data_IF_387157126796
#
_entry.id   IF_387157126796
#
_cell.length_a   1.000
_cell.length_b   1.000
_cell.length_c   1.000
_cell.angle_alpha   90.00
_cell.angle_beta   90.00
_cell.angle_gamma   90.00
#
_symmetry.space_group_name_H-M   'P 1'
#
loop_
_entity.id
_entity.type
_entity.pdbx_description
1 polymer ?
#
# COMPACT_ATOMS: atom_id res chain seq x y z
N UNK A 1 11.18 36.77 -28.32
CA UNK A 1 10.80 35.25 -28.83
C UNK A 1 12.19 34.46 -29.81
N UNK A 2 12.88 33.71 -29.02
CA UNK A 2 13.88 33.05 -30.08
C UNK A 2 13.02 31.39 -30.23
N UNK A 3 13.14 30.97 -31.50
CA UNK A 3 12.49 29.73 -32.02
C UNK A 3 12.78 28.77 -31.90
N UNK A 4 12.37 27.86 -30.93
CA UNK A 4 12.27 26.50 -30.72
C UNK A 4 12.39 25.69 -32.07
N UNK A 5 13.72 25.67 -32.35
CA UNK A 5 14.12 24.10 -33.47
C UNK A 5 13.92 23.24 -33.03
N UNK A 6 12.62 22.57 -34.15
CA UNK A 6 12.10 20.89 -33.58
C UNK A 6 13.33 20.29 -33.71
N UNK A 7 13.33 19.52 -32.57
CA UNK A 7 13.54 18.19 -32.51
C UNK A 7 13.65 17.44 -34.02
N UNK A 8 14.26 17.12 -34.94
CA UNK A 8 14.20 15.92 -35.86
C UNK A 8 14.11 14.43 -34.85
N UNK A 9 12.61 13.77 -35.15
CA UNK A 9 12.50 12.84 -33.97
C UNK A 9 13.49 12.17 -34.85
N UNK A 10 14.29 10.97 -34.22
CA UNK A 10 15.32 9.83 -35.24
C UNK A 10 14.38 8.58 -35.93
N UNK A 11 14.92 8.24 -36.78
CA UNK A 11 14.77 7.03 -37.42
C UNK A 11 13.78 5.92 -36.92
N UNK A 12 12.99 5.80 -36.88
CA UNK A 12 12.14 4.07 -36.43
C UNK A 12 13.00 3.06 -36.41
N UNK A 13 13.65 3.19 -35.04
CA UNK A 13 14.27 2.06 -35.02
C UNK A 13 13.26 1.41 -34.30
N UNK A 14 12.89 0.03 -35.11
CA UNK A 14 12.20 -1.08 -34.59
C UNK A 14 12.85 -1.85 -33.00
N UNK A 15 12.06 -0.93 -31.95
CA UNK A 15 12.39 -1.27 -30.79
C UNK A 15 12.12 -2.80 -30.56
N UNK A 16 13.51 -4.00 -30.11
CA UNK A 16 12.79 -5.44 -30.34
C UNK A 16 13.88 -6.19 -29.17
N UNK A 17 13.11 -6.96 -28.89
CA UNK A 17 13.88 -7.81 -27.52
C UNK A 17 15.12 -8.29 -28.05
N UNK A 18 15.48 -8.47 -28.79
CA UNK A 18 16.61 -8.75 -29.84
C UNK A 18 17.97 -8.47 -29.37
N UNK A 19 17.26 -7.07 -28.77
CA UNK A 19 18.59 -6.24 -28.59
C UNK A 19 19.14 -6.46 -26.86
N UNK A 20 18.66 -7.27 -26.71
CA UNK A 20 18.58 -8.07 -25.27
C UNK A 20 19.03 -9.46 -25.53
N UNK A 21 20.23 -10.11 -26.49
CA UNK A 21 20.11 -11.22 -27.18
C UNK A 21 21.73 -11.28 -25.37
N UNK A 22 21.82 -12.20 -25.33
CA UNK A 22 21.01 -13.75 -25.53
C UNK A 22 20.41 -13.88 -24.22
N UNK A 23 19.61 -12.91 -23.34
CA UNK A 23 19.05 -12.66 -22.41
C UNK A 23 17.73 -13.66 -22.63
N UNK A 24 16.88 -12.65 -24.13
CA UNK A 24 15.84 -12.84 -24.67
C UNK A 24 15.97 -14.17 -24.92
N UNK A 25 16.79 -15.00 -25.00
CA UNK A 25 16.37 -16.38 -25.08
C UNK A 25 16.05 -17.08 -24.60
N UNK A 26 16.21 -16.79 -23.09
CA UNK A 26 15.63 -17.40 -21.86
C UNK A 26 14.18 -16.82 -21.35
N UNK A 27 13.19 -15.97 -22.15
CA UNK A 27 12.50 -15.38 -21.72
C UNK A 27 11.17 -15.43 -23.06
N UNK A 28 10.31 -16.15 -22.35
CA UNK A 28 9.27 -15.78 -23.44
C UNK A 28 8.33 -14.53 -23.73
N UNK A 29 8.97 -13.91 -24.89
CA UNK A 29 8.66 -12.52 -25.01
C UNK A 29 7.43 -12.29 -25.30
N UNK A 30 6.94 -13.43 -26.39
CA UNK A 30 5.52 -13.27 -27.91
C UNK A 30 4.47 -12.37 -27.44
N UNK A 31 3.99 -12.56 -26.04
CA UNK A 31 3.12 -11.22 -25.42
C UNK A 31 3.79 -9.87 -24.97
N UNK A 32 4.76 -9.64 -24.96
CA UNK A 32 5.08 -8.77 -24.31
C UNK A 32 5.47 -7.85 -25.44
N UNK A 33 5.44 -6.77 -25.68
CA UNK A 33 5.79 -5.81 -26.07
C UNK A 33 6.67 -4.68 -25.86
N UNK A 34 8.27 -4.79 -26.36
CA UNK A 34 8.94 -4.31 -25.86
C UNK A 34 8.97 -2.65 -26.20
N UNK A 35 9.77 -2.12 -24.99
CA UNK A 35 9.83 -1.13 -24.48
C UNK A 35 11.19 -0.35 -24.43
N UNK A 36 11.24 0.85 -25.24
CA UNK A 36 12.44 1.22 -25.06
C UNK A 36 13.26 2.04 -23.58
N UNK A 37 12.11 2.57 -22.74
CA UNK A 37 12.74 2.60 -21.10
C UNK A 37 13.09 0.89 -20.53
N UNK A 38 12.93 -0.18 -21.02
CA UNK A 38 13.00 -1.17 -20.29
C UNK A 38 14.09 -1.76 -20.94
N UNK A 39 14.66 -1.86 -22.26
CA UNK A 39 15.24 -1.99 -22.65
C UNK A 39 16.59 -1.30 -21.76
N UNK A 40 16.46 0.23 -22.23
CA UNK A 40 17.44 0.73 -21.33
C UNK A 40 17.51 0.68 -20.38
N UNK A 41 17.07 0.31 -19.20
CA UNK A 41 17.12 -0.27 -17.91
C UNK A 41 18.16 -1.72 -18.29
N UNK A 42 17.68 -2.43 -18.05
CA UNK A 42 17.63 -3.58 -18.43
C UNK A 42 19.18 -3.89 -19.09
N UNK A 43 19.51 -2.68 -19.81
CA UNK A 43 21.03 -2.81 -20.31
C UNK A 43 21.96 -2.02 -19.17
N UNK A 44 21.01 -1.26 -18.34
CA UNK A 44 22.04 -1.38 -17.11
C UNK A 44 22.12 -2.01 -15.92
N UNK A 45 21.51 -2.91 -16.22
CA UNK A 45 21.09 -3.99 -14.83
C UNK A 45 22.69 -5.11 -15.55
N UNK A 46 23.18 -5.35 -16.81
CA UNK A 46 23.80 -5.82 -17.32
C UNK A 46 25.28 -6.04 -16.95
N UNK A 47 25.69 -4.11 -16.57
CA UNK A 47 26.73 -3.79 -15.89
C UNK A 47 27.40 -3.92 -14.57
N UNK A 48 26.12 -4.93 -13.77
CA UNK A 48 26.62 -5.43 -12.83
C UNK A 48 26.70 -5.07 -11.59
N UNK A 49 26.91 -3.79 -11.63
CA UNK A 49 26.39 -3.14 -10.18
C UNK A 49 24.88 -2.90 -10.01
N UNK A 50 24.64 -3.19 -8.41
CA UNK A 50 23.51 -2.44 -7.28
C UNK A 50 22.83 -2.00 -7.72
N UNK A 51 21.52 -1.28 -8.50
CA UNK A 51 20.66 -0.48 -8.69
C UNK A 51 19.51 -0.34 -7.99
N UNK A 52 19.08 1.36 -8.23
CA UNK A 52 17.33 1.49 -7.79
C UNK A 52 17.08 1.89 -8.78
N UNK A 53 15.58 1.00 -8.68
CA UNK A 53 14.97 1.23 -9.99
C UNK A 53 13.57 1.60 -10.20
N UNK A 54 13.04 3.46 -10.36
CA UNK A 54 12.21 4.00 -9.73
C UNK A 54 11.07 3.93 -10.78
N UNK A 55 10.44 3.31 -11.24
CA UNK A 55 9.24 3.17 -12.29
C UNK A 55 7.98 3.60 -11.78
N UNK A 56 7.20 3.99 -12.71
CA UNK A 56 5.37 4.62 -12.13
C UNK A 56 5.01 2.86 -12.05
N UNK A 57 3.63 2.46 -11.35
CA UNK A 57 3.08 1.47 -11.65
C UNK A 57 2.36 1.51 -12.87
N UNK A 58 2.34 -0.12 -13.29
CA UNK A 58 1.93 -0.15 -14.65
C UNK A 58 2.74 -0.67 -16.00
N UNK A 59 4.22 -0.03 -15.47
CA UNK A 59 5.12 0.07 -16.38
C UNK A 59 6.39 -1.08 -16.54
N UNK A 60 5.44 -2.12 -16.74
CA UNK A 60 6.48 -3.47 -16.71
C UNK A 60 7.88 -3.77 -15.49
N UNK A 61 7.58 -3.38 -14.57
CA UNK A 61 8.81 -3.30 -13.62
C UNK A 61 9.20 -5.58 -13.46
N UNK A 62 7.86 -5.84 -13.48
CA UNK A 62 7.98 -7.62 -13.53
C UNK A 62 8.71 -7.83 -15.07
N UNK A 63 8.40 -7.47 -16.26
CA UNK A 63 9.51 -7.48 -16.96
C UNK A 63 10.86 -7.50 -17.21
N UNK A 64 11.21 -6.16 -16.72
CA UNK A 64 12.64 -5.71 -16.33
C UNK A 64 13.27 -6.97 -14.73
N UNK A 65 12.29 -7.51 -13.77
CA UNK A 65 12.81 -8.65 -12.91
C UNK A 65 13.20 -9.86 -13.66
N UNK A 66 12.29 -10.54 -14.39
CA UNK A 66 12.37 -11.79 -15.40
C UNK A 66 13.75 -11.53 -16.20
N UNK A 67 14.05 -10.31 -16.89
CA UNK A 67 15.81 -10.30 -17.42
C UNK A 67 16.89 -10.46 -16.82
N UNK A 68 16.87 -9.67 -15.10
CA UNK A 68 17.38 -9.21 -14.21
C UNK A 68 17.58 -11.33 -14.49
N UNK A 69 16.63 -11.73 -14.12
CA UNK A 69 17.03 -13.19 -13.15
C UNK A 69 17.61 -14.08 -14.82
N UNK A 70 16.98 -14.00 -15.80
CA UNK A 70 17.60 -14.26 -17.24
C UNK A 70 19.16 -14.06 -17.30
N UNK A 71 19.33 -13.00 -16.86
CA UNK A 71 20.63 -12.85 -16.91
C UNK A 71 21.90 -13.42 -16.05
N UNK A 72 21.20 -13.72 -14.75
CA UNK A 72 21.70 -14.59 -13.76
C UNK A 72 21.71 -16.40 -14.25
N UNK A 73 20.79 -16.57 -14.74
CA UNK A 73 20.67 -18.17 -15.08
C UNK A 73 21.61 -18.39 -16.56
N UNK A 74 21.56 -17.25 -17.36
CA UNK A 74 22.68 -17.34 -18.50
C UNK A 74 24.15 -17.14 -17.98
N UNK A 75 24.31 -16.79 -16.90
CA UNK A 75 25.68 -16.76 -16.29
C UNK A 75 25.91 -18.02 -15.63
N UNK A 76 25.19 -19.22 -15.61
CA UNK A 76 25.07 -20.11 -14.93
C UNK A 76 24.78 -20.38 -13.14
N UNK A 77 23.85 -18.78 -12.95
CA UNK A 77 24.24 -18.59 -11.42
C UNK A 77 22.23 -18.10 -11.05
N UNK A 78 22.05 -18.45 -10.23
CA UNK A 78 20.95 -18.59 -9.38
C UNK A 78 20.37 -17.59 -9.35
N UNK A 79 19.19 -17.10 -9.35
CA UNK A 79 18.71 -15.83 -8.56
C UNK A 79 17.30 -16.08 -7.76
N UNK A 80 17.54 -14.39 -7.20
CA UNK A 80 16.11 -14.28 -5.99
C UNK A 80 15.67 -13.18 -6.57
N UNK A 81 13.80 -13.42 -6.14
CA UNK A 81 13.08 -12.39 -6.05
C UNK A 81 11.84 -12.40 -4.83
N UNK A 82 11.99 -11.14 -3.71
CA UNK A 82 11.28 -11.18 -3.08
C UNK A 82 10.32 -9.94 -3.31
N UNK A 83 9.32 -10.06 -2.65
CA UNK A 83 8.05 -9.21 -2.65
C UNK A 83 7.83 -9.26 -1.28
N UNK A 84 6.83 -8.02 -0.61
CA UNK A 84 6.68 -7.69 0.90
C UNK A 84 5.78 -8.54 1.02
N UNK A 85 4.70 -8.99 0.15
CA UNK A 85 3.71 -9.74 0.64
C UNK A 85 3.36 -11.61 -0.33
N UNK A 86 3.21 -12.28 0.97
CA UNK A 86 2.91 -13.25 0.08
C UNK A 86 1.94 -13.80 -1.08
N UNK A 87 1.10 -12.46 -1.00
CA UNK A 87 0.15 -12.29 -2.82
C UNK A 87 1.04 -11.92 -3.65
N UNK A 88 2.07 -11.05 -3.32
CA UNK A 88 2.76 -10.58 -4.19
C UNK A 88 3.91 -11.78 -4.78
N UNK A 89 4.42 -12.42 -3.88
CA UNK A 89 5.36 -13.64 -4.09
C UNK A 89 4.93 -14.61 -5.44
N UNK A 90 3.60 -14.57 -4.52
CA UNK A 90 2.82 -15.64 -5.76
C UNK A 90 2.31 -15.34 -7.32
N UNK A 91 1.94 -14.08 -7.13
CA UNK A 91 1.89 -13.31 -8.68
C UNK A 91 3.15 -13.33 -9.48
N UNK A 92 4.24 -12.82 -8.70
CA UNK A 92 5.74 -13.23 -9.28
C UNK A 92 6.08 -14.56 -9.76
N UNK A 93 5.71 -15.18 -8.73
CA UNK A 93 6.21 -16.83 -9.11
C UNK A 93 5.06 -17.44 -10.80
N UNK A 94 4.10 -17.05 -10.45
CA UNK A 94 2.97 -17.05 -11.78
C UNK A 94 3.35 -16.37 -13.19
N UNK A 95 4.34 -15.23 -12.92
CA UNK A 95 4.64 -14.58 -13.76
C UNK A 95 6.16 -14.71 -14.17
N UNK A 96 6.92 -15.66 -13.04
CA UNK A 96 7.61 -16.16 -14.03
C UNK A 96 7.79 -17.26 -14.66
N UNK A 97 7.07 -18.62 -14.06
CA UNK A 97 6.99 -19.62 -14.68
C UNK A 97 6.15 -19.17 -15.91
N UNK A 98 5.04 -18.21 -16.47
CA UNK A 98 4.86 -17.70 -17.75
C UNK A 98 6.08 -17.27 -18.61
N UNK A 99 6.78 -16.67 -18.24
CA UNK A 99 7.85 -15.55 -18.95
C UNK A 99 9.18 -16.19 -18.94
N UNK A 100 9.72 -16.84 -17.88
CA UNK A 100 10.96 -17.71 -18.08
C UNK A 100 11.01 -19.10 -18.58
N UNK A 101 11.73 -19.48 -19.57
CA UNK A 101 11.84 -20.67 -20.54
C UNK A 101 12.45 -22.05 -19.58
N UNK A 102 12.27 -21.62 -18.57
CA UNK A 102 12.64 -23.01 -17.80
C UNK A 102 11.38 -24.09 -17.04
N UNK A 103 11.85 -25.04 -17.07
CA UNK A 103 10.98 -25.96 -16.18
C UNK A 103 10.15 -25.10 -14.96
N UNK A 104 8.96 -25.80 -14.77
CA UNK A 104 7.91 -24.78 -13.46
C UNK A 104 8.89 -25.57 -12.06
N UNK A 105 9.54 -26.84 -11.63
CA UNK A 105 10.27 -27.66 -11.00
C UNK A 105 11.68 -26.75 -10.62
N UNK A 106 12.19 -25.74 -11.70
CA UNK A 106 13.00 -24.85 -11.51
C UNK A 106 13.16 -23.87 -10.53
N UNK A 107 12.15 -23.68 -10.22
CA UNK A 107 11.22 -22.08 -9.60
C UNK A 107 10.26 -22.95 -8.93
N UNK A 108 11.04 -22.01 -7.59
CA UNK A 108 10.33 -22.38 -6.07
C UNK A 108 9.65 -21.14 -5.61
N UNK A 109 8.35 -21.03 -5.14
CA UNK A 109 7.75 -20.43 -4.40
C UNK A 109 8.08 -20.42 -2.93
N UNK A 110 8.60 -19.63 -2.06
CA UNK A 110 9.33 -19.91 -0.73
C UNK A 110 8.13 -18.70 0.05
N UNK A 111 7.54 -19.07 0.73
CA UNK A 111 6.94 -18.78 2.09
C UNK A 111 6.51 -19.11 3.37
N UNK A 112 6.28 -18.51 4.31
CA UNK A 112 5.72 -18.87 5.19
C UNK A 112 4.54 -20.32 5.63
N UNK A 113 3.72 -20.86 4.60
CA UNK A 113 3.44 -21.28 4.44
C UNK A 113 4.40 -23.13 4.43
N UNK A 114 5.41 -23.09 3.73
CA UNK A 114 6.56 -23.99 4.01
C UNK A 114 7.16 -24.63 4.56
N UNK A 115 6.99 -26.12 5.40
CA UNK A 115 8.11 -26.31 6.67
C UNK A 115 9.37 -26.40 6.19
N UNK A 116 10.10 -26.06 7.00
CA UNK A 116 11.11 -25.62 7.60
C UNK A 116 12.16 -26.70 7.35
N UNK A 117 11.78 -27.74 7.67
CA UNK A 117 12.60 -28.93 7.65
C UNK A 117 12.61 -29.05 5.41
N UNK A 118 11.77 -29.05 5.10
CA UNK A 118 12.02 -29.41 3.79
C UNK A 118 12.49 -28.15 2.71
N UNK A 119 12.96 -27.34 3.34
CA UNK A 119 12.92 -25.96 2.15
C UNK A 119 13.83 -26.32 2.02
N UNK A 120 15.26 -26.75 2.40
CA UNK A 120 16.61 -26.68 2.30
C UNK A 120 16.63 -27.66 1.18
N UNK A 121 16.23 -28.68 1.07
CA UNK A 121 16.23 -29.67 -0.15
C UNK A 121 15.63 -28.84 -1.42
N UNK A 122 14.35 -28.03 -0.89
CA UNK A 122 13.58 -27.59 -1.82
C UNK A 122 14.72 -26.50 -2.76
N UNK A 123 15.22 -25.25 -1.95
CA UNK A 123 16.11 -24.73 -1.73
C UNK A 123 17.36 -24.71 -3.27
N UNK A 124 17.64 -25.93 -2.65
CA UNK A 124 18.86 -26.56 -3.27
C UNK A 124 18.95 -26.76 -4.99
N UNK A 125 17.75 -27.47 -4.83
CA UNK A 125 17.42 -27.39 -6.23
C UNK A 125 16.93 -26.56 -6.99
N UNK A 126 16.38 -25.69 -6.41
CA UNK A 126 15.64 -24.51 -7.16
C UNK A 126 16.75 -23.22 -8.13
N UNK A 127 16.24 -22.92 -9.69
CA UNK A 127 17.48 -22.39 -10.14
C UNK A 127 17.06 -20.84 -9.65
N UNK A 128 15.30 -20.54 -9.41
CA UNK A 128 15.15 -19.33 -8.83
C UNK A 128 14.34 -19.41 -7.77
N UNK A 129 14.57 -18.56 -6.85
CA UNK A 129 13.43 -18.44 -5.48
C UNK A 129 12.74 -17.56 -5.69
N UNK A 130 11.90 -17.24 -5.58
CA UNK A 130 10.75 -16.05 -5.27
C UNK A 130 9.88 -16.19 -3.99
N UNK A 131 9.88 -15.32 -3.16
CA UNK A 131 9.15 -15.09 -1.95
C UNK A 131 9.21 -14.10 -1.40
N UNK A 132 8.79 -14.26 0.09
CA UNK A 132 8.97 -13.31 1.45
C UNK A 132 10.06 -13.01 1.64
N UNK A 133 10.62 -11.37 1.82
CA UNK A 133 11.92 -11.48 2.95
C UNK A 133 12.17 -12.09 4.37
N UNK A 134 11.15 -12.16 4.88
CA UNK A 134 10.80 -12.99 6.43
C UNK A 134 11.76 -14.44 5.85
N UNK A 135 11.08 -14.69 4.99
CA UNK A 135 11.00 -16.09 5.16
C UNK A 135 12.42 -16.60 4.51
N UNK A 136 13.06 -15.94 3.24
CA UNK A 136 14.14 -15.72 2.85
C UNK A 136 15.77 -16.07 3.83
N UNK A 137 14.84 -14.33 4.63
CA UNK A 137 16.32 -13.95 5.73
C UNK A 137 16.60 -15.04 7.09
N UNK A 138 15.51 -15.66 7.34
CA UNK A 138 15.09 -16.73 8.26
C UNK A 138 15.69 -18.10 7.70
N UNK A 139 15.74 -18.54 6.48
CA UNK A 139 16.48 -19.50 5.81
C UNK A 139 17.96 -19.09 5.66
N UNK A 140 18.36 -18.42 5.60
CA UNK A 140 19.99 -17.31 5.46
C UNK A 140 20.74 -17.43 6.64
N UNK A 141 20.01 -17.14 7.73
CA UNK A 141 20.20 -17.13 9.11
C UNK A 141 20.61 -18.07 9.78
N UNK A 142 19.86 -19.55 9.21
CA UNK A 142 19.68 -20.60 9.40
C UNK A 142 21.14 -21.55 8.93
N UNK A 143 21.39 -21.11 7.53
CA UNK A 143 22.25 -22.32 6.68
C UNK A 143 21.93 -22.65 5.65
N UNK A 144 20.02 -22.57 5.73
CA UNK A 144 19.47 -23.62 4.67
C UNK A 144 19.63 -22.74 3.33
N UNK A 145 19.81 -21.92 2.81
CA UNK A 145 20.59 -20.64 1.65
C UNK A 145 21.76 -20.10 1.99
N UNK A 146 22.48 -19.98 1.33
CA UNK A 146 23.46 -19.69 0.91
C UNK A 146 23.71 -18.55 -0.22
N UNK A 147 23.44 -17.60 0.26
CA UNK A 147 23.65 -16.11 -0.57
C UNK A 147 25.10 -16.04 -1.72
N UNK A 148 26.07 -17.17 -1.30
CA UNK A 148 26.95 -17.02 -2.24
C UNK A 148 26.74 -17.75 -3.83
N UNK A 149 25.45 -18.70 -3.59
CA UNK A 149 25.07 -19.46 -4.98
C UNK A 149 24.40 -18.28 -5.62
N UNK A 150 24.07 -17.29 -5.53
CA UNK A 150 23.52 -16.71 -6.22
C UNK A 150 24.06 -15.80 -7.36
N UNK A 151 23.54 -15.15 -8.13
CA UNK A 151 24.25 -13.89 -9.55
C UNK A 151 23.46 -12.69 -8.99
N UNK A 152 21.92 -12.57 -8.87
CA UNK A 152 21.48 -11.65 -8.43
C UNK A 152 19.89 -11.72 -7.73
N UNK A 153 19.69 -10.98 -6.78
CA UNK A 153 18.56 -10.53 -5.51
C UNK A 153 17.70 -9.38 -6.63
N UNK A 154 16.76 -9.41 -7.01
CA UNK A 154 15.38 -8.54 -7.26
C UNK A 154 14.67 -8.59 -6.01
N UNK A 155 14.65 -7.02 -5.55
CA UNK A 155 13.79 -6.92 -4.31
C UNK A 155 12.15 -6.46 -5.14
N UNK A 156 11.08 -6.21 -5.01
CA UNK A 156 9.58 -5.58 -5.13
C UNK A 156 9.67 -4.87 -4.23
N UNK A 157 8.65 -3.59 -4.56
CA UNK A 157 8.66 -2.48 -3.56
C UNK A 157 9.72 -2.39 -2.76
N UNK A 158 11.06 -1.97 -2.95
CA UNK A 158 12.03 -2.09 -2.17
C UNK A 158 11.80 -1.13 -1.17
N UNK A 159 11.10 0.16 -1.24
CA UNK A 159 11.25 1.17 -0.34
C UNK A 159 10.61 0.73 0.77
N UNK A 160 10.47 -0.73 0.98
CA UNK A 160 9.75 -1.37 2.41
C UNK A 160 11.31 -1.76 2.74
N UNK A 161 12.65 -1.44 2.21
CA UNK A 161 14.02 -1.87 3.30
C UNK A 161 14.59 -1.08 3.99
N UNK A 162 13.73 0.30 3.88
CA UNK A 162 14.42 0.93 5.23
C UNK A 162 13.41 1.21 6.48
N UNK A 163 13.86 1.00 7.67
CA UNK A 163 13.94 0.18 8.90
C UNK A 163 13.28 -1.22 8.91
N UNK A 164 13.46 -1.96 8.13
CA UNK A 164 12.66 -3.64 7.79
C UNK A 164 14.58 -4.70 8.19
N UNK A 165 13.93 -5.00 9.07
CA UNK A 165 15.33 -6.04 9.49
C UNK A 165 15.33 -7.43 8.33
N UNK A 166 14.60 -7.61 7.48
CA UNK A 166 14.43 -8.52 6.80
C UNK A 166 14.91 -8.23 5.42
N UNK A 167 14.87 -6.83 4.99
CA UNK A 167 15.68 -6.78 3.74
C UNK A 167 16.76 -6.13 3.86
N UNK A 168 16.94 -5.37 4.78
CA UNK A 168 18.16 -4.98 5.25
C UNK A 168 19.36 -6.24 5.42
N UNK A 169 18.76 -7.20 6.21
CA UNK A 169 20.18 -8.40 6.63
C UNK A 169 19.81 -9.06 4.93
N UNK A 170 18.93 -8.78 4.13
CA UNK A 170 19.45 -9.15 2.65
C UNK A 170 20.68 -9.15 1.96
N UNK A 171 19.85 -7.19 2.11
CA UNK A 171 20.93 -6.45 1.29
C UNK A 171 22.80 -6.47 2.04
N UNK A 172 22.61 -6.47 2.85
CA UNK A 172 23.96 -6.84 3.85
C UNK A 172 24.71 -8.12 3.27
N UNK A 173 23.91 -9.04 3.08
CA UNK A 173 24.14 -10.40 2.68
C UNK A 173 24.68 -10.49 1.21
N UNK A 174 23.83 -9.65 0.46
CA UNK A 174 24.27 -9.65 -0.93
C UNK A 174 25.44 -9.04 -0.98
N UNK A 175 25.62 -7.79 -0.44
CA UNK A 175 27.30 -6.86 -0.19
C UNK A 175 28.45 -7.70 0.09
N UNK A 176 28.15 -8.10 1.40
CA UNK A 176 28.80 -9.29 1.65
C UNK A 176 29.43 -10.13 1.04
N UNK A 177 28.19 -10.98 0.17
CA UNK A 177 29.21 -12.12 -1.21
C UNK A 177 29.22 -11.47 -2.14
N UNK A 178 29.58 -10.30 -2.40
CA UNK A 178 29.16 -9.93 -3.75
C UNK A 178 28.18 -9.97 -4.74
N UNK A 179 27.05 -10.23 -4.59
CA UNK A 179 25.98 -10.76 -5.25
C UNK A 179 25.38 -9.32 -5.60
N UNK A 180 24.72 -8.92 -7.07
CA UNK A 180 24.08 -7.72 -7.25
C UNK A 180 22.90 -7.86 -7.16
N UNK A 181 22.11 -6.85 -6.53
CA UNK A 181 21.13 -6.42 -6.44
C UNK A 181 20.55 -5.56 -7.25
N UNK A 182 18.79 -5.53 -7.33
CA UNK A 182 18.08 -4.70 -7.98
C UNK A 182 16.83 -4.59 -7.25
N UNK A 183 16.92 -3.14 -6.73
CA UNK A 183 16.19 -2.55 -5.96
C UNK A 183 14.79 -2.26 -6.72
N UNK A 184 13.47 -2.51 -6.97
CA UNK A 184 12.35 -2.12 -7.57
C UNK A 184 11.23 -1.47 -6.95
N UNK A 185 11.22 -0.03 -7.38
CA UNK A 185 9.75 0.37 -6.40
C UNK A 185 9.27 2.05 -7.20
N UNK A 186 7.83 2.00 -7.13
CA UNK A 186 7.11 2.63 -7.86
C UNK A 186 7.42 4.52 -6.87
N UNK A 187 7.65 3.99 -6.19
CA UNK A 187 7.58 5.53 -5.26
C UNK A 187 8.66 5.23 -3.74
N UNK A 188 10.08 5.87 -4.37
CA UNK A 188 11.29 5.72 -3.61
C UNK A 188 10.67 6.64 -2.09
N UNK A 189 10.13 7.23 -2.05
CA UNK A 189 9.40 8.08 -1.05
C UNK A 189 9.33 9.72 -1.14
N UNK A 190 8.78 10.38 -0.91
CA UNK A 190 9.04 12.13 -0.36
C UNK A 190 9.71 12.88 0.08
N UNK A 191 10.45 11.89 1.03
CA UNK A 191 11.55 12.57 1.72
C UNK A 191 13.50 12.48 1.63
N UNK A 192 13.80 12.98 1.19
CA UNK A 192 15.19 12.84 0.55
C UNK A 192 16.01 12.78 1.46
N UNK A 193 15.83 12.10 2.60
CA UNK A 193 16.85 11.17 3.75
C UNK A 193 16.14 10.18 3.52
N UNK A 194 14.80 9.80 3.45
CA UNK A 194 14.40 8.11 3.50
C UNK A 194 15.02 7.62 2.21
N UNK A 195 14.99 8.27 0.99
CA UNK A 195 15.66 7.92 -0.28
C UNK A 195 17.06 7.62 -0.19
N UNK A 196 17.88 8.45 0.34
CA UNK A 196 19.14 8.34 0.44
C UNK A 196 19.59 6.88 1.77
N UNK A 197 18.75 6.64 2.75
CA UNK A 197 18.68 5.87 3.24
C UNK A 197 18.43 4.63 2.64
N UNK A 198 17.52 4.29 1.46
CA UNK A 198 17.33 3.18 0.48
C UNK A 198 18.47 2.93 -0.06
N UNK A 199 18.80 4.08 -0.54
CA UNK A 199 20.41 3.53 -1.81
C UNK A 199 21.46 3.18 -0.55
N UNK A 200 21.66 3.84 0.37
CA UNK A 200 22.48 3.08 1.62
C UNK A 200 21.91 1.88 1.55
N UNK A 201 20.64 1.47 2.26
CA UNK A 201 20.48 0.40 2.81
C UNK A 201 20.66 -0.90 1.47
N UNK A 202 20.12 -0.22 0.26
CA UNK A 202 20.19 -1.63 -0.75
C UNK A 202 21.99 -1.38 -1.33
N UNK A 203 22.90 -0.64 -1.14
CA UNK A 203 23.95 -0.10 -1.43
C UNK A 203 24.03 -0.11 -3.16
N UNK A 204 23.30 0.57 -3.60
CA UNK A 204 22.61 0.98 -4.98
C UNK A 204 23.98 1.88 -5.07
N UNK A 205 25.13 1.75 -6.81
CA UNK A 205 25.89 2.47 -6.95
C UNK A 205 25.16 3.58 -8.03
N UNK A 206 23.91 2.84 -8.67
CA UNK A 206 23.48 3.59 -9.62
C UNK A 206 21.47 3.45 -9.57
N UNK A 207 21.16 4.71 -9.67
CA UNK A 207 19.74 4.91 -10.12
C UNK A 207 19.05 5.11 -11.25
N UNK A 208 18.21 4.51 -11.74
CA UNK A 208 17.31 4.64 -12.79
C UNK A 208 16.45 4.77 -12.88
N UNK A 209 15.99 6.09 -12.51
CA UNK A 209 14.49 6.47 -12.33
C UNK A 209 13.81 7.04 -14.17
N UNK A 210 12.41 6.78 -13.74
CA UNK A 210 11.45 7.81 -15.08
C UNK A 210 10.09 7.71 -14.30
N UNK A 211 9.74 8.91 -15.00
CA UNK A 211 8.38 9.45 -14.53
C UNK A 211 7.77 9.52 -15.63
N UNK A 212 5.98 9.55 -15.18
CA UNK A 212 4.98 9.74 -16.46
C UNK A 212 5.60 10.99 -17.65
N UNK A 213 6.20 11.85 -17.44
CA UNK A 213 6.93 12.42 -18.22
C UNK A 213 7.85 12.37 -19.12
N UNK A 214 8.97 11.62 -19.07
CA UNK A 214 9.69 11.25 -19.68
C UNK A 214 9.80 10.79 -20.77
N UNK A 215 10.23 11.33 -22.04
CA UNK A 215 9.85 11.30 -23.61
C UNK A 215 9.61 9.70 -24.03
N UNK A 216 10.74 8.78 -23.22
CA UNK A 216 11.04 7.09 -23.64
C UNK A 216 9.65 6.63 -22.58
N UNK A 217 8.74 7.28 -21.84
CA UNK A 217 8.13 6.57 -20.70
C UNK A 217 6.02 6.95 -21.37
N UNK A 218 6.23 7.86 -21.53
CA UNK A 218 4.97 9.25 -22.24
C UNK A 218 4.04 8.37 -23.21
N UNK A 219 4.74 7.59 -24.04
CA UNK A 219 3.87 6.70 -25.13
C UNK A 219 2.53 5.69 -24.41
N UNK A 220 3.85 5.22 -23.22
CA UNK A 220 3.10 4.29 -22.98
C UNK A 220 2.20 4.18 -21.64
N UNK A 221 2.06 5.51 -21.66
CA UNK A 221 1.27 6.55 -20.31
C UNK A 221 0.02 6.11 -20.70
N UNK A 222 -0.87 5.41 -20.20
CA UNK A 222 -2.35 5.21 -20.52
C UNK A 222 -2.92 6.25 -19.94
N UNK A 223 -3.46 7.38 -20.15
CA UNK A 223 -3.43 8.44 -19.64
C UNK A 223 -4.86 8.19 -19.13
N UNK A 224 -4.85 8.32 -17.40
CA UNK A 224 -5.59 8.53 -16.38
C UNK A 224 -6.26 9.44 -16.46
N UNK A 225 -7.67 9.87 -16.84
CA UNK A 225 -8.59 11.13 -16.75
C UNK A 225 -9.00 10.86 -14.91
N UNK A 226 -8.68 12.15 -14.79
CA UNK A 226 -8.30 12.21 -12.78
C UNK A 226 -9.42 12.81 -12.98
N UNK A 227 -11.10 12.77 -12.53
CA UNK A 227 -12.22 13.75 -11.76
C UNK A 227 -11.85 13.82 -10.52
N UNK A 228 -12.16 14.78 -9.86
CA UNK A 228 -12.55 15.06 -8.67
C UNK A 228 -13.52 15.99 -8.17
N UNK A 229 -15.14 14.90 -7.55
CA UNK A 229 -15.78 15.28 -7.46
C UNK A 229 -16.46 15.62 -6.01
N UNK A 230 -16.69 17.26 -5.93
CA UNK A 230 -16.97 18.12 -4.86
C UNK A 230 -18.31 17.32 -4.28
N UNK A 231 -18.60 16.87 -2.83
CA UNK A 231 -20.12 17.10 -2.46
C UNK A 231 -19.97 17.34 -1.11
N UNK A 232 -21.00 18.29 -1.03
CA UNK A 232 -21.15 19.25 0.02
C UNK A 232 -22.08 18.33 1.24
N UNK A 233 -21.30 18.77 2.60
CA UNK A 233 -22.45 17.51 3.80
C UNK A 233 -23.36 18.12 3.99
N UNK A 234 -24.23 16.93 4.13
CA UNK A 234 -25.91 17.18 4.57
C UNK A 234 -25.71 18.02 5.87
N UNK A 235 -27.08 18.92 6.36
CA UNK A 235 -27.43 19.58 7.57
C UNK A 235 -26.97 18.73 8.58
N UNK A 236 -27.12 17.47 9.09
CA UNK A 236 -27.07 16.53 9.84
C UNK A 236 -25.25 16.33 10.02
N UNK A 237 -25.00 15.84 9.10
CA UNK A 237 -23.65 15.62 8.81
C UNK A 237 -22.27 17.34 9.64
N UNK A 238 -22.96 18.45 9.52
CA UNK A 238 -22.49 20.01 9.28
C UNK A 238 -23.09 20.19 11.31
N UNK A 239 -23.94 19.78 11.60
CA UNK A 239 -24.68 19.79 12.73
C UNK A 239 -23.54 18.91 14.29
N UNK A 240 -23.88 17.31 13.81
CA UNK A 240 -22.72 16.65 14.19
C UNK A 240 -21.64 17.28 14.13
N UNK A 241 -20.70 17.12 13.48
CA UNK A 241 -19.45 17.83 13.41
C UNK A 241 -19.11 18.92 14.28
N UNK A 242 -19.77 19.89 14.32
CA UNK A 242 -20.11 21.21 14.93
C UNK A 242 -20.22 20.72 16.46
N UNK A 243 -21.15 20.03 16.71
CA UNK A 243 -21.16 19.66 18.18
C UNK A 243 -19.62 18.74 18.76
N UNK A 244 -18.95 17.91 17.90
CA UNK A 244 -18.17 17.27 18.38
C UNK A 244 -16.90 18.23 18.35
N UNK A 245 -16.68 19.32 17.79
CA UNK A 245 -15.37 20.13 17.82
C UNK A 245 -15.88 21.26 18.88
N UNK A 246 -16.86 21.08 19.04
CA UNK A 246 -17.68 22.04 20.43
C UNK A 246 -16.75 21.04 21.55
N UNK A 247 -16.96 20.40 21.66
CA UNK A 247 -16.41 19.26 22.83
C UNK A 247 -14.81 18.92 22.83
N UNK A 248 -14.15 18.79 21.93
CA UNK A 248 -13.12 18.55 21.35
C UNK A 248 -12.17 20.01 22.07
N UNK A 249 -12.95 20.73 21.52
CA UNK A 249 -12.34 22.21 21.82
C UNK A 249 -12.36 22.41 23.53
N UNK A 250 -13.55 22.07 23.92
CA UNK A 250 -13.73 22.39 25.73
C UNK A 250 -12.16 21.37 26.20
N UNK A 251 -11.55 19.89 25.90
CA UNK A 251 -10.46 19.45 26.00
C UNK A 251 -9.37 19.99 25.85
N UNK A 252 -9.55 20.57 24.77
CA UNK A 252 -8.20 20.89 24.15
C UNK A 252 -7.63 22.23 24.84
N UNK A 253 -8.67 23.33 25.23
CA UNK A 253 -8.33 24.01 26.10
C UNK A 253 -7.80 24.00 27.41
N UNK A 254 -8.00 22.65 28.41
CA UNK A 254 -7.56 22.32 29.40
C UNK A 254 -6.29 21.87 29.28
N UNK A 255 -5.54 21.22 27.98
CA UNK A 255 -4.40 21.08 27.51
C UNK A 255 -3.27 22.31 27.45
N UNK A 256 -4.00 23.35 27.01
CA UNK A 256 -3.86 24.38 26.15
C UNK A 256 -3.58 25.50 27.92
N UNK A 257 -4.23 25.54 28.56
CA UNK A 257 -4.16 26.07 29.96
C UNK A 257 -2.95 25.39 30.85
N UNK A 258 -2.59 24.22 30.56
CA UNK A 258 -1.79 23.24 31.52
C UNK A 258 -0.09 23.76 30.13
N UNK A 259 -0.64 24.57 29.28
CA UNK A 259 1.42 24.52 28.15
C UNK A 259 1.74 23.40 27.11
N UNK A 260 0.61 22.28 27.35
CA UNK A 260 0.71 21.31 26.43
C UNK A 260 0.00 21.59 25.55
N UNK A 261 -0.72 21.94 25.19
CA UNK A 261 -0.89 22.48 23.66
C UNK A 261 -1.14 23.76 23.36
N UNK A 262 -0.71 24.17 21.74
CA UNK A 262 -0.09 25.36 21.18
C UNK A 262 -2.01 26.79 21.18
N UNK A 263 -2.73 26.12 21.13
CA UNK A 263 -4.31 26.47 21.24
C UNK A 263 -5.15 25.21 21.43
N UNK A 264 -6.10 26.38 22.01
CA UNK A 264 -7.40 25.28 22.35
C UNK A 264 -8.46 25.17 20.93
N UNK A 265 -7.66 25.81 19.89
CA UNK A 265 -8.69 25.27 18.73
C UNK A 265 -8.46 24.14 17.96
N UNK A 266 -9.07 22.97 18.02
CA UNK A 266 -9.20 21.75 16.83
C UNK A 266 -8.72 22.15 15.80
N UNK A 267 -8.85 23.14 14.58
CA UNK A 267 -8.72 23.03 13.09
C UNK A 267 -7.63 23.43 13.36
N UNK A 268 -6.63 24.34 14.00
CA UNK A 268 -5.05 24.87 14.70
C UNK A 268 -4.80 23.92 15.03
N UNK A 269 -4.68 22.81 15.23
CA UNK A 269 -3.98 21.43 15.47
C UNK A 269 -3.41 19.96 14.70
N UNK A 270 -2.63 20.08 13.80
CA UNK A 270 -2.32 19.66 12.59
C UNK A 270 -2.49 18.18 14.00
N UNK A 271 -2.99 17.44 13.13
CA UNK A 271 -2.67 15.58 13.86
C UNK A 271 -1.31 15.11 14.18
N UNK A 272 -0.44 15.70 13.13
CA UNK A 272 1.22 15.41 14.00
C UNK A 272 1.47 16.03 15.12
N UNK A 273 1.25 17.68 15.49
CA UNK A 273 1.22 17.73 16.74
C UNK A 273 0.64 17.44 17.79
N UNK A 274 -0.70 16.93 17.49
CA UNK A 274 -1.53 16.17 18.51
C UNK A 274 -0.24 14.82 18.94
N UNK A 275 0.19 14.31 18.11
CA UNK A 275 0.81 12.69 18.13
C UNK A 275 1.62 13.31 19.19
N UNK A 276 2.59 14.84 18.81
CA UNK A 276 3.90 15.06 19.62
C UNK A 276 3.57 15.57 21.40
N UNK A 277 2.03 16.48 21.45
CA UNK A 277 1.47 16.04 22.74
C UNK A 277 1.96 15.29 23.43
N UNK A 278 1.51 14.32 22.81
CA UNK A 278 1.21 12.33 23.56
C UNK A 278 2.47 12.33 24.25
N UNK A 279 3.63 12.10 22.87
CA UNK A 279 5.28 11.77 23.39
C UNK A 279 5.60 13.21 24.69
N UNK A 280 5.28 14.07 24.52
CA UNK A 280 5.55 15.13 25.39
C UNK A 280 5.13 14.53 26.89
N UNK A 281 3.63 14.12 26.71
CA UNK A 281 3.25 13.53 28.12
C UNK A 281 3.77 12.22 28.61
N UNK A 282 4.31 11.46 27.86
CA UNK A 282 4.85 10.22 28.38
C UNK A 282 6.08 10.46 28.97
N UNK A 283 6.44 11.09 28.77
CA UNK A 283 7.44 11.96 29.26
C UNK A 283 7.92 12.56 30.33
N UNK A 284 6.13 13.06 30.83
CA UNK A 284 6.46 13.67 32.27
C UNK A 284 6.22 12.71 33.96
N UNK A 285 6.93 13.15 34.89
CA UNK A 285 6.88 12.02 35.75
C UNK A 285 5.77 12.53 36.32
N UNK A 286 5.65 10.90 37.07
CA UNK A 286 4.16 10.44 37.25
C UNK A 286 3.59 11.57 38.41
N UNK A 287 2.60 11.79 38.40
CA UNK A 287 1.77 13.04 39.10
C UNK A 287 0.49 12.83 38.49
N UNK A 288 -0.56 13.51 39.36
CA UNK A 288 -2.24 13.81 39.18
C UNK A 288 -1.95 14.52 37.96
N UNK A 289 -1.46 16.09 37.49
CA UNK A 289 -0.99 16.55 36.22
C UNK A 289 -0.93 15.76 35.03
N UNK A 290 0.01 14.76 35.05
CA UNK A 290 0.39 13.63 34.04
C UNK A 290 -1.24 12.87 33.65
N UNK A 291 -1.76 12.28 34.67
CA UNK A 291 -3.13 11.65 34.90
C UNK A 291 -4.10 12.30 34.14
N UNK A 292 -4.56 13.61 34.53
CA UNK A 292 -5.05 14.81 33.52
C UNK A 292 -4.78 14.89 32.37
N UNK A 293 -3.78 15.07 31.77
CA UNK A 293 -2.86 15.65 31.00
C UNK A 293 -3.03 14.04 30.25
N UNK A 294 -3.47 13.12 29.93
CA UNK A 294 -3.27 11.96 29.50
C UNK A 294 -4.83 11.81 29.38
N UNK A 295 -5.66 11.83 30.52
CA UNK A 295 -7.58 11.83 30.71
C UNK A 295 -7.50 12.87 29.65
N UNK A 296 -7.43 14.13 29.35
CA UNK A 296 -7.69 14.78 27.84
C UNK A 296 -7.17 14.64 26.90
N UNK A 297 -5.86 14.72 26.61
CA UNK A 297 -5.61 14.17 25.72
C UNK A 297 -5.95 13.05 24.98
N UNK A 298 -6.21 11.66 25.13
CA UNK A 298 -7.10 10.59 24.94
C UNK A 298 -8.57 11.05 24.97
N UNK A 299 -8.65 11.32 25.52
CA UNK A 299 -10.31 11.88 24.98
C UNK A 299 -10.44 12.69 23.45
N UNK A 300 -9.47 13.51 23.64
CA UNK A 300 -9.24 14.61 22.58
C UNK A 300 -9.28 13.47 21.09
N UNK A 301 -8.40 12.63 21.51
CA UNK A 301 -8.09 11.32 20.27
C UNK A 301 -9.33 10.62 19.67
N UNK A 302 -10.02 10.31 20.64
CA UNK A 302 -11.03 9.26 20.37
C UNK A 302 -12.44 10.27 19.65
N UNK A 303 -12.62 11.64 20.34
CA UNK A 303 -13.38 12.31 19.83
C UNK A 303 -12.83 12.70 18.08
N UNK A 304 -11.89 13.01 18.48
CA UNK A 304 -11.05 13.45 16.86
C UNK A 304 -11.56 12.11 15.68
N UNK A 305 -11.11 10.91 16.17
CA UNK A 305 -11.52 9.62 15.34
C UNK A 305 -12.88 10.12 14.83
N UNK A 306 -13.97 10.18 15.77
CA UNK A 306 -15.05 9.81 15.76
C UNK A 306 -15.20 11.53 14.94
N UNK A 307 -15.27 12.57 14.59
CA UNK A 307 -14.79 13.79 13.99
C UNK A 307 -14.76 13.14 12.49
N UNK A 308 -13.33 12.71 12.34
CA UNK A 308 -12.79 11.94 10.93
C UNK A 308 -13.96 11.19 10.46
N UNK A 309 -14.31 10.35 11.05
CA UNK A 309 -15.80 9.31 10.50
C UNK A 309 -16.63 9.79 10.42
N UNK A 310 -17.65 10.93 11.22
CA UNK A 310 -18.74 11.52 10.44
C UNK A 310 -18.55 12.61 9.21
N UNK A 311 -17.17 13.40 9.11
CA UNK A 311 -17.17 14.22 8.27
C UNK A 311 -16.28 13.35 7.13
N UNK A 312 -15.76 12.44 6.78
CA UNK A 312 -15.10 11.76 5.46
C UNK A 312 -16.13 10.24 5.14
N UNK A 313 -16.68 9.46 6.11
CA UNK A 313 -16.67 8.21 5.90
C UNK A 313 -18.13 8.43 5.94
N UNK A 314 -18.94 8.69 6.74
CA UNK A 314 -20.49 8.64 7.23
C UNK A 314 -21.15 8.67 7.83
N UNK A 315 -22.82 8.65 8.58
CA UNK A 315 -23.19 8.40 9.80
C UNK A 315 -23.32 7.13 10.15
N UNK A 316 -23.04 5.70 9.58
CA UNK A 316 -23.10 4.48 9.89
C UNK A 316 -21.79 4.41 10.77
N UNK A 317 -20.51 4.34 10.12
CA UNK A 317 -19.25 4.25 10.40
C UNK A 317 -19.12 5.06 11.80
N UNK A 318 -19.24 6.31 12.09
CA UNK A 318 -19.39 7.19 13.48
C UNK A 318 -20.53 6.45 14.32
N UNK A 319 -22.04 5.83 13.98
CA UNK A 319 -22.62 5.29 15.20
C UNK A 319 -21.60 4.34 15.53
N UNK A 320 -21.31 3.20 14.32
CA UNK A 320 -20.70 1.87 14.44
C UNK A 320 -19.53 2.23 15.99
N UNK A 321 -18.32 3.40 15.28
CA UNK A 321 -17.46 3.62 16.07
C UNK A 321 -18.09 3.93 17.74
N UNK A 322 -18.78 4.94 17.77
CA UNK A 322 -19.18 5.00 19.61
C UNK A 322 -20.02 3.68 20.08
N UNK A 323 -20.79 2.74 19.47
CA UNK A 323 -21.41 1.73 19.79
C UNK A 323 -19.83 0.82 20.02
N UNK A 324 -19.41 0.80 19.25
CA UNK A 324 -17.78 0.02 19.52
C UNK A 324 -16.80 0.50 21.00
N UNK A 325 -17.08 1.68 21.39
CA UNK A 325 -16.51 1.88 23.14
C UNK A 325 -17.64 1.40 23.61
N UNK A 326 -19.19 1.56 23.69
CA UNK A 326 -20.28 0.98 24.35
C UNK A 326 -19.86 -0.27 25.14
N UNK A 327 -19.86 -1.51 23.67
CA UNK A 327 -19.27 -2.99 23.47
C UNK A 327 -17.87 -3.25 24.15
N UNK A 328 -17.02 -2.52 24.76
CA UNK A 328 -15.67 -2.98 25.13
C UNK A 328 -15.88 -3.28 26.42
N UNK A 329 -15.08 -4.27 26.75
CA UNK A 329 -15.46 -5.26 27.36
C UNK A 329 -14.61 -4.50 29.15
N UNK A 330 -13.63 -4.15 28.69
CA UNK A 330 -12.84 -3.26 29.91
C UNK A 330 -12.54 -1.43 29.21
N UNK A 331 -13.32 -0.97 29.40
CA UNK A 331 -13.62 0.81 29.59
C UNK A 331 -12.91 1.50 30.55
N UNK A 332 -12.31 2.61 29.64
CA UNK A 332 -11.13 3.39 31.05
C UNK A 332 -12.22 4.55 31.29
N UNK A 333 -11.86 5.09 32.23
CA UNK A 333 -12.41 6.19 32.79
C UNK A 333 -12.68 7.50 31.75
N UNK A 334 -11.95 7.36 30.22
CA UNK A 334 -12.29 8.21 29.67
C UNK A 334 -13.14 8.37 28.86
N UNK A 335 -13.54 6.64 28.09
CA UNK A 335 -14.21 6.23 27.30
C UNK A 335 -15.26 6.12 28.13
N UNK A 336 -15.88 5.82 29.60
CA UNK A 336 -16.94 6.37 30.36
C UNK A 336 -17.44 7.60 30.36
N UNK A 337 -16.74 8.75 30.53
CA UNK A 337 -16.51 10.15 30.57
C UNK A 337 -16.87 10.72 29.23
N UNK A 338 -16.66 9.85 27.85
CA UNK A 338 -17.31 10.22 26.87
C UNK A 338 -18.77 10.07 26.42
N UNK A 339 -19.00 8.51 26.91
CA UNK A 339 -19.96 8.06 26.78
C UNK A 339 -21.56 8.74 27.46
N UNK A 340 -20.87 9.07 28.59
CA UNK A 340 -21.78 10.00 29.71
C UNK A 340 -21.60 11.42 29.14
N UNK A 341 -21.58 12.05 27.82
CA UNK A 341 -21.38 13.31 27.58
C UNK A 341 -22.88 13.65 26.83
N UNK A 342 -23.99 14.17 27.64
CA UNK A 342 -24.84 14.50 26.76
C UNK A 342 -25.27 15.09 25.60
N UNK A 343 -24.38 16.02 24.84
CA UNK A 343 -24.02 16.16 23.84
C UNK A 343 -23.38 15.44 22.56
N UNK A 344 -22.55 14.75 22.95
CA UNK A 344 -22.08 13.41 22.18
C UNK A 344 -23.37 12.58 21.87
N UNK A 345 -24.34 12.23 23.37
CA UNK A 345 -25.40 10.96 22.76
C UNK A 345 -26.61 11.67 21.94
N UNK A 346 -27.10 13.01 22.47
CA UNK A 346 -27.44 13.70 21.84
C UNK A 346 -27.51 13.76 20.05
N UNK A 347 -25.88 13.71 19.76
CA UNK A 347 -25.34 13.46 18.45
C UNK A 347 -25.93 11.88 17.66
N UNK A 348 -25.50 11.48 18.67
CA UNK A 348 -25.17 9.83 17.99
C UNK A 348 -26.81 9.43 18.00
N UNK A 349 -27.83 9.60 18.84
CA UNK A 349 -29.06 9.59 18.58
C UNK A 349 -29.73 10.37 17.31
N UNK A 350 -29.12 11.63 17.21
CA UNK A 350 -29.45 12.27 15.85
C UNK A 350 -29.30 11.42 14.48
N UNK A 351 -27.87 10.96 14.54
CA UNK A 351 -26.92 10.06 13.94
C UNK A 351 -27.97 9.41 13.26
N UNK A 352 -28.50 8.15 14.37
CA UNK A 352 -29.53 7.12 13.95
C UNK A 352 -30.52 7.36 13.28
N UNK A 353 -31.32 8.47 13.93
CA UNK A 353 -33.08 9.19 13.62
C UNK A 353 -32.43 9.38 11.98
N UNK A 354 -31.33 9.69 11.89
CA UNK A 354 -31.26 9.84 10.16
C UNK A 354 -30.85 8.64 9.03
N UNK A 355 -30.30 7.91 9.93
CA UNK A 355 -29.66 6.58 9.43
C UNK A 355 -31.02 5.71 9.31
N UNK A 356 -31.99 5.92 10.23
CA UNK A 356 -33.67 4.97 10.19
C UNK A 356 -34.48 5.58 8.94
N UNK A 357 -34.25 7.20 8.56
CA UNK A 357 -35.27 7.54 7.74
C UNK A 357 -34.36 7.05 5.89
N UNK A 358 -33.35 6.76 6.27
CA UNK A 358 -32.54 6.45 4.89
C UNK A 358 -31.35 7.56 4.41
N UNK A 359 -31.16 8.71 5.15
CA UNK A 359 -30.34 9.59 5.29
C UNK A 359 -28.77 9.05 5.43
N UNK A 360 -27.85 9.17 4.63
CA UNK A 360 -26.74 8.60 4.79
C UNK A 360 -25.49 9.87 4.45
N UNK A 361 -23.86 9.91 4.28
CA UNK A 361 -23.26 10.92 3.90
C UNK A 361 -23.29 10.99 2.68
N UNK A 362 -23.53 12.41 1.63
CA UNK A 362 -23.75 12.96 0.84
C UNK A 362 -22.83 12.41 -0.54
N UNK A 363 -21.89 12.00 0.03
CA UNK A 363 -20.46 10.98 -1.38
C UNK A 363 -21.13 9.97 -1.23
N UNK A 364 -22.34 8.88 -0.66
CA UNK A 364 -22.87 7.66 -1.06
C UNK A 364 -23.46 7.50 -2.09
N UNK A 365 -24.49 9.05 -2.07
CA UNK A 365 -25.44 9.01 -3.44
C UNK A 365 -24.32 9.39 -4.80
N UNK A 366 -23.06 10.54 -4.45
CA UNK A 366 -22.56 10.70 -5.62
C UNK A 366 -21.83 9.64 -6.11
N UNK A 367 -21.27 8.71 -5.30
CA UNK A 367 -20.34 7.34 -5.49
C UNK A 367 -21.67 6.26 -6.28
N UNK A 368 -23.04 6.19 -6.06
CA UNK A 368 -24.08 6.08 -6.33
C UNK A 368 -24.48 6.62 -7.83
N UNK A 369 -24.19 7.75 -8.01
CA UNK A 369 -24.87 8.13 -8.96
C UNK A 369 -23.64 7.82 -9.93
N UNK A 370 -22.43 8.21 -9.74
CA UNK A 370 -21.36 8.29 -10.51
C UNK A 370 -21.02 6.96 -11.05
N UNK A 371 -21.32 5.69 -10.25
CA UNK A 371 -20.88 4.15 -10.89
C UNK A 371 -22.21 3.76 -11.76
N UNK A 372 -23.63 4.48 -11.58
CA UNK A 372 -24.70 3.97 -12.24
C UNK A 372 -24.36 4.85 -13.79
N UNK A 373 -23.59 5.97 -13.55
CA UNK A 373 -23.67 6.70 -14.98
C UNK A 373 -22.03 5.81 -15.97
N UNK A 374 -21.41 5.65 -15.00
CA UNK A 374 -20.03 5.13 -15.40
C UNK A 374 -19.63 3.61 -15.79
N UNK A 375 -20.56 3.12 -15.17
CA UNK A 375 -19.89 1.43 -15.10
C UNK A 375 -20.47 0.61 -16.63
N UNK A 376 -21.75 1.19 -17.26
CA UNK A 376 -21.88 0.99 -18.74
C UNK A 376 -21.43 -0.64 -19.07
N UNK A 377 -21.38 -1.75 -18.34
CA UNK A 377 -20.95 -2.68 -18.58
C UNK A 377 -19.43 -3.13 -18.30
N UNK A 378 -18.46 -1.92 -17.70
CA UNK A 378 -17.58 -2.41 -17.20
C UNK A 378 -17.10 -2.54 -15.68
N UNK A 379 -16.21 -2.84 -14.91
CA UNK A 379 -16.02 -3.20 -13.92
C UNK A 379 -14.88 -1.83 -13.01
N UNK A 380 -15.31 -1.67 -11.66
CA UNK A 380 -14.89 -0.69 -10.90
C UNK A 380 -14.43 -0.98 -9.30
N UNK A 381 -13.51 -0.51 -9.42
CA UNK A 381 -12.91 -0.64 -7.85
C UNK A 381 -13.04 0.76 -6.68
N UNK A 382 -13.94 0.39 -5.81
CA UNK A 382 -13.69 1.76 -5.01
C UNK A 382 -12.95 1.31 -3.46
N UNK A 383 -11.99 2.56 -2.80
CA UNK A 383 -11.24 2.39 -1.96
C UNK A 383 -11.56 3.28 -0.74
N UNK A 384 -12.16 2.56 0.29
CA UNK A 384 -12.41 3.09 1.85
C UNK A 384 -11.34 2.89 2.41
N UNK A 385 -11.26 3.75 3.38
CA UNK A 385 -10.15 3.82 4.57
C UNK A 385 -10.75 2.75 5.91
N UNK A 386 -11.96 2.87 5.90
CA UNK A 386 -12.88 1.67 7.00
C UNK A 386 -13.26 0.58 6.78
N UNK A 387 -13.22 -0.23 7.86
CA UNK A 387 -14.10 -1.56 7.23
C UNK A 387 -16.04 -1.34 7.36
N UNK A 388 -15.96 -0.77 8.28
CA UNK A 388 -17.37 -0.19 8.36
C UNK A 388 -18.20 0.60 7.70
N UNK A 389 -16.98 1.70 6.77
CA UNK A 389 -17.27 2.05 5.69
C UNK A 389 -17.48 1.39 4.35
N UNK A 390 -16.57 0.58 4.01
CA UNK A 390 -16.75 -0.80 3.09
C UNK A 390 -17.91 -1.49 3.13
N UNK A 391 -18.71 -2.04 4.42
CA UNK A 391 -19.90 -2.39 4.32
C UNK A 391 -20.94 -1.37 4.21
N UNK A 392 -20.81 0.02 4.64
CA UNK A 392 -22.19 0.51 4.54
C UNK A 392 -22.14 0.82 2.93
N UNK A 393 -20.84 0.96 2.19
CA UNK A 393 -20.87 1.18 0.59
C UNK A 393 -20.98 -0.23 -0.10
N UNK A 394 -21.19 -1.44 0.39
CA UNK A 394 -21.49 -2.54 -0.14
C UNK A 394 -23.18 -2.67 0.14
N UNK A 395 -23.85 -2.18 1.14
CA UNK A 395 -25.12 -2.49 1.64
C UNK A 395 -26.04 -1.24 0.13
N UNK A 396 -25.25 0.15 0.51
CA UNK A 396 -26.03 0.72 -0.42
C UNK A 396 -26.28 0.63 -2.07
N UNK A 397 -25.08 0.03 -2.59
CA UNK A 397 -24.64 -0.20 -3.67
C UNK A 397 -25.94 -1.53 -4.02
N UNK A 398 -25.89 -2.82 -2.82
CA UNK A 398 -26.96 -3.31 -3.29
C UNK A 398 -28.13 -3.54 -3.37
N UNK A 399 -28.61 -2.77 -1.89
CA UNK A 399 -29.82 -1.81 -2.13
C UNK A 399 -30.26 -1.45 -3.43
N UNK A 400 -29.32 -0.71 -4.09
CA UNK A 400 -29.27 -0.26 -5.23
C UNK A 400 -29.48 -0.71 -6.74
N UNK A 401 -29.58 -2.30 -6.60
CA UNK A 401 -29.17 -2.87 -7.74
C UNK A 401 -27.74 -3.15 -8.25
N UNK A 402 -26.21 -2.47 -7.49
CA UNK A 402 -25.41 -2.90 -8.28
C UNK A 402 -24.55 -4.20 -7.28
N UNK A 403 -24.18 -4.83 -8.50
CA UNK A 403 -23.39 -5.97 -7.99
C UNK A 403 -22.16 -5.28 -7.55
N UNK A 404 -21.99 -5.61 -6.01
CA UNK A 404 -20.89 -5.19 -5.49
C UNK A 404 -20.40 -6.23 -4.24
N UNK A 405 -19.28 -6.40 -4.20
CA UNK A 405 -19.05 -7.19 -3.16
C UNK A 405 -17.58 -6.35 -2.29
N UNK A 406 -17.38 -6.68 -0.79
CA UNK A 406 -16.61 -6.06 0.20
C UNK A 406 -15.45 -7.05 0.11
N UNK A 407 -14.11 -6.05 -0.18
CA UNK A 407 -12.93 -7.14 0.48
C UNK A 407 -11.82 -6.26 1.31
N UNK A 408 -12.04 -6.80 2.31
CA UNK A 408 -11.04 -6.67 3.83
C UNK A 408 -10.04 -7.32 4.08
N UNK A 409 -9.12 -6.55 5.25
CA UNK A 409 -7.77 -7.42 4.96
C UNK A 409 -8.24 -8.71 6.09
N UNK A 410 -6.60 -9.29 6.49
CA UNK A 410 -6.58 -10.50 7.23
C UNK A 410 -7.31 -10.51 8.90
N UNK A 411 -7.84 -9.08 9.22
CA UNK A 411 -7.89 -9.37 10.89
C UNK A 411 -8.95 -9.87 11.31
N UNK A 412 -9.95 -10.32 10.54
CA UNK A 412 -11.62 -11.20 10.91
C UNK A 412 -11.32 -12.40 10.52
N UNK A 413 -10.40 -13.40 10.46
CA UNK A 413 -10.84 -14.83 10.39
C UNK A 413 -10.76 -15.27 8.72
N UNK A 414 -10.46 -13.88 7.79
CA UNK A 414 -11.16 -14.42 6.52
C UNK A 414 -9.69 -15.25 6.13
N UNK A 415 -10.17 -16.35 5.69
CA UNK A 415 -8.46 -17.35 5.07
C UNK A 415 -8.52 -16.73 3.89
N UNK A 416 -7.00 -16.70 3.56
CA UNK A 416 -6.35 -16.18 2.40
C UNK A 416 -6.97 -17.10 0.89
N UNK A 417 -7.44 -18.06 0.76
CA UNK A 417 -7.74 -18.41 -0.19
C UNK A 417 -9.60 -18.08 -0.59
N UNK A 418 -10.17 -17.49 0.83
CA UNK A 418 -11.50 -16.59 0.42
C UNK A 418 -10.93 -15.40 -0.01
N UNK A 419 -10.17 -14.63 0.00
CA UNK A 419 -9.94 -13.25 -0.49
C UNK A 419 -9.29 -13.67 -2.06
N UNK A 420 -8.57 -14.43 -2.56
CA UNK A 420 -7.95 -14.66 -3.88
C UNK A 420 -9.29 -15.50 -4.23
N UNK A 421 -10.67 -16.21 -4.01
CA UNK A 421 -11.98 -16.24 -4.48
C UNK A 421 -12.15 -15.19 -5.03
N UNK A 422 -12.38 -14.31 -3.82
CA UNK A 422 -13.62 -12.77 -3.89
C UNK A 422 -12.43 -12.38 -5.64
N UNK A 423 -11.56 -12.17 -5.30
CA UNK A 423 -10.33 -11.27 -6.93
C UNK A 423 -10.98 -12.43 -7.94
N UNK A 424 -10.54 -13.76 -8.27
CA UNK A 424 -11.25 -14.38 -9.14
C UNK A 424 -13.13 -14.14 -9.53
N UNK A 425 -13.51 -14.04 -8.20
CA UNK A 425 -14.95 -13.81 -9.46
C UNK A 425 -15.17 -12.25 -9.78
N UNK A 426 -14.03 -11.94 -9.38
CA UNK A 426 -14.15 -9.89 -9.55
C UNK A 426 -14.06 -9.98 -11.30
N UNK A 427 -12.78 -11.12 -11.28
CA UNK A 427 -11.97 -11.16 -12.48
C UNK A 427 -13.51 -11.75 -13.67
N UNK A 428 -14.07 -12.29 -13.36
CA UNK A 428 -14.80 -13.28 -14.08
C UNK A 428 -16.13 -12.36 -14.42
N UNK A 429 -16.80 -11.47 -13.57
CA UNK A 429 -17.50 -11.01 -14.04
C UNK A 429 -18.34 -10.73 -13.27
N UNK A 430 -18.56 -12.00 -11.98
CA UNK A 430 -20.01 -12.06 -11.21
C UNK A 430 -20.36 -10.92 -10.36
N UNK A 431 -19.49 -10.00 -10.33
CA UNK A 431 -19.73 -8.94 -9.72
C UNK A 431 -19.00 -7.93 -10.27
N UNK A 432 -19.78 -6.48 -10.94
CA UNK A 432 -18.73 -5.27 -11.34
C UNK A 432 -18.41 -4.30 -10.52
N UNK A 433 -18.68 -3.99 -9.44
CA UNK A 433 -17.81 -3.54 -8.10
C UNK A 433 -16.99 -3.81 -6.97
N UNK A 434 -15.90 -3.75 -7.17
CA UNK A 434 -15.24 -4.24 -5.30
C UNK A 434 -14.81 -3.27 -4.70
N UNK A 435 -15.22 -3.53 -3.41
CA UNK A 435 -15.05 -2.05 -2.46
C UNK A 435 -14.07 -2.90 -1.60
N UNK A 436 -12.84 -1.97 -1.12
CA UNK A 436 -11.86 -2.25 -0.86
C UNK A 436 -11.07 -1.72 0.20
N UNK A 437 -10.08 -1.86 1.29
CA UNK A 437 -9.64 -0.70 1.82
C UNK A 437 -8.01 -0.83 1.16
#
# INVERSE_FOLDING_TARGET
MPLIRGMRMAPDTKIAWSELKPYSDLVNTDDIEPRQYQISIIKSIEGGASELIVLPTGLGKTVIAVFAIAMALYKGRRAIMLAPTKPLSVQHYESAIRMLKLNPDDILLLTGTTKAGKRSEMASKARVIIGTPQTVSNDLRSGRIDMGDFGIVVLDECHHAVGRYAYTYIADECKFKGVQLVGLTASPGSDRKKVVELIEALGATRIEARSSFDADVAPYIKGNDTQTIYVENSRIVKSITATLKSIINQRLRKLYEVGLSPTPEFERVPKKRLLMIGDHIKRLNSSNYKFAAIFNYVYVLDLMHAYDLISTEGLYPFVNYIESLRTREKRSKVVDSILKNPQLEAAVSAANSALDSGEEHPKMDALLQFLKTELNGKSAMVFAQYRSTIRSIVKRLIDNGVRAQGFVGKKEGIKQSEQEGVISRFRNGEFNVLVAT
#
